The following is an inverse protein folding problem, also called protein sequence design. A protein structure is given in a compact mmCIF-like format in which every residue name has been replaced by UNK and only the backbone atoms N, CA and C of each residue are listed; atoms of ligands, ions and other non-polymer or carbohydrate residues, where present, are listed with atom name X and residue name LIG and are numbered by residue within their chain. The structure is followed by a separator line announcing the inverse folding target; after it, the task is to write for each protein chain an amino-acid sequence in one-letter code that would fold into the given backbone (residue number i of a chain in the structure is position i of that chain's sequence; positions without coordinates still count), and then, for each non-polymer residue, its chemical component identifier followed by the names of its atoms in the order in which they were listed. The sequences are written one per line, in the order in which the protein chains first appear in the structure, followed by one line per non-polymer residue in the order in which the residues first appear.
data_IF_470546116376
#
_entry.id   IF_470546116376
#
_cell.length_a   1.000
_cell.length_b   1.000
_cell.length_c   1.000
_cell.angle_alpha   90.00
_cell.angle_beta   90.00
_cell.angle_gamma   90.00
#
_symmetry.space_group_name_H-M   'P 1'
#
loop_
_entity.id
_entity.type
_entity.pdbx_description
1 polymer ?
#
# COMPACT_ATOMS: atom_id res chain seq x y z
N UNK A 1 -8.29 30.24 10.23
CA UNK A 1 -7.72 29.47 8.79
C UNK A 1 -7.33 28.25 9.09
N UNK A 2 -8.05 26.85 8.91
CA UNK A 2 -7.37 25.53 8.95
C UNK A 2 -5.83 25.49 8.19
N UNK A 3 -4.91 25.51 8.44
CA UNK A 3 -3.97 24.83 7.76
C UNK A 3 -4.16 23.25 7.61
N UNK A 4 -4.84 23.76 6.53
CA UNK A 4 -5.01 21.71 5.96
C UNK A 4 -3.67 21.59 5.22
N UNK A 5 -2.71 21.15 5.75
CA UNK A 5 -1.21 20.48 5.77
C UNK A 5 -1.25 19.35 4.60
N UNK A 6 -2.26 19.12 3.45
CA UNK A 6 -2.03 18.28 2.92
C UNK A 6 -0.52 17.56 2.50
N UNK A 7 -0.13 16.78 3.62
CA UNK A 7 1.43 15.66 3.06
C UNK A 7 0.94 15.71 1.70
N UNK A 8 1.74 15.94 0.87
CA UNK A 8 2.08 15.45 -0.35
C UNK A 8 2.28 14.21 -0.89
N UNK A 9 2.00 13.05 -1.83
CA UNK A 9 2.77 11.93 -2.03
C UNK A 9 3.72 12.07 -2.37
N UNK A 10 4.63 12.87 -2.33
CA UNK A 10 6.05 13.15 -2.23
C UNK A 10 6.53 12.76 -0.28
N UNK A 11 6.06 13.53 0.15
CA UNK A 11 5.96 13.40 1.51
C UNK A 11 5.96 12.01 2.34
N UNK A 12 5.06 11.35 1.60
CA UNK A 12 4.73 9.61 1.63
C UNK A 12 5.83 8.68 1.36
N UNK A 13 6.49 9.02 0.17
CA UNK A 13 8.15 8.41 0.21
C UNK A 13 8.84 8.68 0.78
N UNK A 14 9.12 10.08 1.60
CA UNK A 14 10.45 10.21 2.45
C UNK A 14 9.91 9.89 3.70
N UNK A 15 8.84 9.16 4.37
CA UNK A 15 8.54 8.54 5.75
C UNK A 15 8.69 6.90 5.36
N UNK A 16 9.33 6.63 4.21
CA UNK A 16 9.37 4.91 4.18
C UNK A 16 10.82 4.72 4.77
N UNK A 17 11.13 4.06 5.41
CA UNK A 17 12.29 3.37 4.87
C UNK A 17 13.21 2.49 3.62
N UNK A 18 14.10 3.84 3.23
CA UNK A 18 14.61 3.39 2.02
C UNK A 18 16.13 3.46 2.24
N UNK A 19 17.08 2.92 1.77
CA UNK A 19 18.56 2.47 1.88
C UNK A 19 18.70 4.07 1.05
N UNK A 20 18.68 3.64 -0.09
CA UNK A 20 19.54 4.93 -1.06
C UNK A 20 17.90 5.33 -2.17
N UNK A 21 17.19 6.00 -2.18
CA UNK A 21 16.44 6.81 -3.31
C UNK A 21 14.99 6.15 -3.58
N UNK A 22 13.94 5.78 -2.72
CA UNK A 22 12.68 5.27 -3.44
C UNK A 22 12.26 4.13 -3.03
N UNK A 23 11.18 3.84 -2.65
CA UNK A 23 10.46 2.21 -2.90
C UNK A 23 10.66 1.76 -3.42
N UNK A 24 11.45 0.56 -3.51
CA UNK A 24 11.70 -0.57 -4.45
C UNK A 24 10.85 -1.62 -4.13
N UNK A 25 9.94 -2.05 -5.24
CA UNK A 25 9.21 -2.81 -5.48
C UNK A 25 9.85 -4.08 -6.11
N UNK A 26 10.01 -4.85 -5.77
CA UNK A 26 10.03 -6.62 -6.25
C UNK A 26 8.17 -7.25 -7.10
N UNK A 27 7.48 -6.56 -6.92
CA UNK A 27 6.85 -7.33 -7.60
C UNK A 27 5.57 -6.07 -8.34
N UNK A 28 4.90 -6.33 -9.05
CA UNK A 28 3.93 -4.93 -9.74
C UNK A 28 2.79 -4.97 -8.71
N UNK A 29 2.34 -5.97 -8.15
CA UNK A 29 1.31 -5.73 -7.12
C UNK A 29 1.75 -5.03 -5.96
N UNK A 30 3.24 -4.54 -5.71
CA UNK A 30 3.77 -4.16 -4.55
C UNK A 30 3.48 -2.57 -4.77
N UNK A 31 4.11 -2.15 -6.23
CA UNK A 31 3.65 -0.81 -6.71
C UNK A 31 2.25 -0.37 -6.78
N UNK A 32 1.06 -1.07 -7.04
CA UNK A 32 -0.02 -0.62 -7.35
C UNK A 32 -0.48 -0.69 -6.03
N UNK A 33 -0.34 -1.33 -4.82
CA UNK A 33 -1.25 -1.44 -3.18
C UNK A 33 -0.54 -0.04 -3.06
N UNK A 34 0.61 0.47 -3.03
CA UNK A 34 1.50 1.27 -2.51
C UNK A 34 0.61 2.88 -3.29
N UNK A 35 0.52 2.96 -4.80
CA UNK A 35 -0.35 3.61 -4.81
C UNK A 35 -1.44 4.30 -4.70
N UNK A 36 -2.27 2.60 -4.49
CA UNK A 36 -3.70 2.95 -4.01
C UNK A 36 -3.94 3.16 -2.65
N UNK A 37 -3.19 3.15 -1.56
CA UNK A 37 -2.92 3.46 -0.34
C UNK A 37 -2.65 5.05 -0.15
N UNK A 38 -1.49 5.74 -1.11
CA UNK A 38 -0.99 6.43 -1.00
C UNK A 38 -2.59 7.99 -1.41
N UNK A 39 -2.59 7.43 -2.90
CA UNK A 39 -3.92 8.47 -3.39
C UNK A 39 -5.36 8.64 -2.11
N UNK A 40 -5.26 7.19 -1.53
CA UNK A 40 -6.25 7.34 -0.56
C UNK A 40 -6.14 8.33 0.79
N UNK A 41 -4.82 8.75 1.03
CA UNK A 41 -4.28 9.43 1.86
C UNK A 41 -4.13 10.82 1.19
N UNK A 42 -3.77 11.07 -0.19
CA UNK A 42 -3.96 12.25 -0.97
C UNK A 42 -5.25 12.80 -1.14
N UNK A 43 -6.44 11.70 -1.12
CA UNK A 43 -7.58 12.01 -1.56
C UNK A 43 -8.26 12.59 -0.10
N UNK A 44 -7.45 12.51 0.98
CA UNK A 44 -7.67 12.85 2.73
C UNK A 44 -8.81 12.32 3.35
N UNK A 45 -8.69 10.54 2.60
CA UNK A 45 -9.91 9.48 3.50
C UNK A 45 -9.49 9.08 4.48
N UNK A 46 -8.22 9.39 4.85
CA UNK A 46 -8.07 8.70 6.52
C UNK A 46 -6.60 9.90 6.45
N UNK A 47 -6.26 9.55 7.65
CA UNK A 47 -5.15 10.47 8.35
C UNK A 47 -3.89 9.07 8.57
N UNK A 48 -2.91 9.76 7.90
CA UNK A 48 -1.83 8.77 7.61
C UNK A 48 -0.80 7.77 8.72
N UNK A 49 -1.24 8.75 9.83
CA UNK A 49 -1.09 7.75 11.34
C UNK A 49 -2.05 7.00 11.54
N UNK A 50 -3.38 6.69 11.48
CA UNK A 50 -4.45 5.58 11.50
C UNK A 50 -3.71 4.25 9.99
N UNK A 51 -3.08 4.43 8.91
CA UNK A 51 -2.68 3.51 8.45
C UNK A 51 -1.30 2.78 8.71
N UNK A 52 -0.28 3.78 9.33
CA UNK A 52 0.80 3.23 10.57
C UNK A 52 0.80 2.59 11.30
N UNK A 53 -0.42 2.84 12.20
CA UNK A 53 -0.70 1.99 12.93
C UNK A 53 -1.36 0.94 13.15
N UNK A 54 -2.13 0.41 11.65
CA UNK A 54 -2.85 -0.67 11.81
C UNK A 54 -1.14 -1.65 10.98
N UNK A 55 -0.05 -0.20 10.26
CA UNK A 55 0.73 -1.61 9.46
C UNK A 55 2.23 -1.53 10.64
N UNK A 56 2.36 -1.14 11.88
CA UNK A 56 3.18 -1.37 12.92
C UNK A 56 2.10 -2.96 13.67
N UNK A 57 1.18 -2.41 13.59
CA UNK A 57 0.40 -3.50 14.48
C UNK A 57 0.86 -5.14 13.77
N UNK A 58 0.39 -4.78 11.97
CA UNK A 58 0.75 -6.29 11.10
C UNK A 58 1.91 -6.95 11.07
N UNK A 59 2.96 -5.76 11.55
CA UNK A 59 4.80 -6.55 11.28
C UNK A 59 4.85 -7.24 12.82
N UNK A 60 4.09 -6.01 14.11
CA UNK A 60 4.41 -6.99 14.95
C UNK A 60 3.62 -8.58 15.29
N UNK A 61 2.83 -8.66 14.77
CA UNK A 61 1.74 -9.72 14.86
C UNK A 61 2.80 -11.23 14.04
N UNK A 62 3.78 -11.76 13.99
CA UNK A 62 4.53 -12.33 13.34
C UNK A 62 4.92 -12.36 11.91
N UNK A 63 6.00 -11.84 11.71
CA UNK A 63 6.65 -11.86 10.08
C UNK A 63 7.79 -12.20 10.09
N UNK A 64 8.07 -12.57 8.69
CA UNK A 64 9.32 -13.18 8.19
C UNK A 64 10.93 -12.50 8.78
N UNK A 65 11.54 -13.31 9.49
CA UNK A 65 12.71 -12.65 9.80
C UNK A 65 13.44 -11.58 8.65
N UNK A 66 13.35 -12.11 7.56
CA UNK A 66 13.66 -11.55 6.43
C UNK A 66 13.31 -10.29 5.77
N UNK A 67 11.91 -10.07 6.31
CA UNK A 67 11.15 -8.66 5.84
C UNK A 67 10.76 -9.26 4.20
N UNK A 68 10.89 -10.55 3.90
CA UNK A 68 10.12 -10.88 2.56
C UNK A 68 8.55 -10.51 2.55
N UNK A 69 8.29 -10.42 3.44
CA UNK A 69 6.55 -10.21 3.75
C UNK A 69 6.08 -8.69 3.92
N UNK A 70 7.35 -7.61 3.53
CA UNK A 70 6.87 -6.20 3.95
C UNK A 70 5.69 -5.85 3.10
N UNK A 71 5.24 -6.12 1.84
CA UNK A 71 4.34 -5.78 1.04
C UNK A 71 3.08 -6.70 1.65
N UNK A 72 3.10 -7.50 2.03
CA UNK A 72 2.11 -8.43 1.90
C UNK A 72 1.52 -7.73 3.69
N UNK A 73 2.24 -7.58 4.59
CA UNK A 73 1.80 -6.95 5.84
C UNK A 73 0.75 -5.47 5.09
N UNK A 74 1.69 -5.26 4.49
CA UNK A 74 1.40 -3.31 3.67
C UNK A 74 -0.10 -4.02 3.31
N UNK A 75 -0.40 -5.11 2.87
CA UNK A 75 -1.69 -5.23 2.25
C UNK A 75 -2.33 -5.54 3.05
N UNK A 76 -2.11 -5.95 4.01
CA UNK A 76 -3.00 -6.49 5.32
C UNK A 76 -3.61 -5.39 5.83
N UNK A 77 -2.76 -4.47 6.15
CA UNK A 77 -2.58 -3.43 6.68
C UNK A 77 -4.08 -2.11 6.05
N UNK A 78 -3.53 -2.34 5.05
CA UNK A 78 -4.52 -1.46 3.78
C UNK A 78 -6.22 -2.20 3.79
N UNK A 79 -6.15 -3.37 3.79
CA UNK A 79 -7.85 -4.35 3.88
C UNK A 79 -8.09 -3.95 5.10
N UNK A 80 -6.97 -3.77 6.29
CA UNK A 80 -8.26 -3.79 7.44
C UNK A 80 -8.12 -1.79 7.69
N UNK A 81 -7.79 -0.80 6.95
CA UNK A 81 -7.80 0.76 6.69
C UNK A 81 -9.30 0.51 6.45
N UNK A 82 -9.24 -0.19 4.72
CA UNK A 82 -10.63 0.66 4.30
C UNK A 82 -12.09 -0.42 4.85
N UNK A 83 -11.47 -1.38 5.22
CA UNK A 83 -13.04 -1.76 6.36
C UNK A 83 -13.03 -0.74 7.64
N UNK A 84 -11.85 -0.84 8.41
CA UNK A 84 -12.30 0.10 9.24
C UNK A 84 -12.54 1.57 9.12
N UNK A 85 -12.18 2.30 8.20
CA UNK A 85 -13.06 3.56 7.30
C UNK A 85 -14.42 3.34 6.69
N UNK A 86 -15.29 2.05 6.67
CA UNK A 86 -15.98 1.55 6.09
C UNK A 86 -16.34 1.83 3.96
N UNK A 87 -15.19 1.66 3.95
CA UNK A 87 -14.79 2.05 2.18
C UNK A 87 -15.00 0.88 1.02
N UNK A 88 -14.68 -0.31 2.17
CA UNK A 88 -15.37 -1.65 1.53
C UNK A 88 -15.88 -2.71 2.79
N UNK A 89 -16.82 -3.58 2.29
CA UNK A 89 -17.01 -4.28 3.78
C UNK A 89 -16.45 -5.20 3.25
N UNK A 90 -15.91 -6.36 4.72
CA UNK A 90 -15.14 -7.44 4.56
C UNK A 90 -15.77 -8.56 3.43
N UNK A 91 -17.33 -8.89 3.59
CA UNK A 91 -17.37 -9.70 2.38
C UNK A 91 -17.17 -9.42 0.95
N UNK A 92 -16.88 -8.10 0.95
CA UNK A 92 -16.87 -7.85 -0.71
C UNK A 92 -15.34 -7.88 -0.58
N UNK A 93 -14.28 -7.54 -0.34
CA UNK A 93 -13.37 -8.14 -0.16
C UNK A 93 -12.83 -9.82 -0.34
N UNK A 94 -13.73 -10.43 0.57
CA UNK A 94 -13.44 -11.80 0.79
C UNK A 94 -14.08 -12.43 -0.73
N UNK A 95 -14.86 -12.13 -0.87
CA UNK A 95 -15.48 -12.27 -2.49
C UNK A 95 -14.69 -11.91 -3.97
N UNK A 96 -13.74 -10.70 -3.38
CA UNK A 96 -12.99 -10.69 -4.75
C UNK A 96 -11.69 -11.35 -4.47
N UNK A 97 -11.54 -11.41 -3.14
CA UNK A 97 -10.13 -12.47 -3.56
C UNK A 97 -10.41 -13.50 -3.88
N UNK A 98 -11.62 -14.51 -3.76
CA UNK A 98 -12.19 -15.86 -4.09
C UNK A 98 -12.33 -16.05 -5.80
N UNK A 99 -13.09 -15.02 -6.11
CA UNK A 99 -12.92 -14.56 -7.49
C UNK A 99 -11.38 -14.89 -7.99
N UNK A 100 -10.59 -13.89 -7.68
CA UNK A 100 -9.02 -13.66 -7.81
C UNK A 100 -8.60 -15.38 -7.64
N UNK A 101 -8.90 -15.69 -7.08
CA UNK A 101 -8.21 -17.39 -6.82
C UNK A 101 -8.96 -17.94 -7.96
N UNK A 102 -9.85 -17.69 -7.92
CA UNK A 102 -11.17 -18.80 -8.96
C UNK A 102 -9.85 -18.44 -10.47
N UNK A 103 -10.16 -16.93 -10.88
CA UNK A 103 -9.87 -16.90 -11.97
C UNK A 103 -8.70 -15.46 -12.13
N UNK A 104 -7.29 -16.11 -11.36
CA UNK A 104 -6.29 -15.65 -11.46
C UNK A 104 -5.62 -14.47 -12.54
N UNK A 105 -5.63 -13.11 -12.69
CA UNK A 105 -5.39 -12.43 -13.59
C UNK A 105 -4.64 -12.65 -14.62
N UNK A 106 -4.58 -12.82 -15.51
CA UNK A 106 -3.44 -13.43 -16.49
C UNK A 106 -2.01 -12.23 -16.20
N UNK A 107 -1.16 -12.97 -16.29
CA UNK A 107 0.18 -11.91 -15.58
C UNK A 107 0.16 -10.94 -17.13
N UNK A 108 -0.11 -9.86 -16.08
CA UNK A 108 0.38 -8.71 -17.12
C UNK A 108 1.82 -8.69 -17.26
N UNK A 109 2.30 -8.38 -18.52
CA UNK A 109 3.79 -8.92 -18.72
C UNK A 109 4.17 -7.52 -18.44
N UNK A 110 4.63 -7.46 -16.69
CA UNK A 110 5.82 -6.27 -16.01
C UNK A 110 6.94 -7.36 -15.73
N UNK A 111 8.21 -7.41 -16.41
CA UNK A 111 8.95 -8.38 -16.44
C UNK A 111 9.06 -8.74 -14.90
N UNK A 112 9.85 -9.75 -14.02
CA UNK A 112 10.47 -9.83 -13.03
C UNK A 112 11.73 -9.15 -12.63
N UNK A 113 11.28 -7.21 -12.93
CA UNK A 113 12.74 -6.27 -12.49
C UNK A 113 12.11 -5.54 -11.45
N UNK A 114 13.32 -4.61 -10.53
CA UNK A 114 12.52 -3.88 -9.93
C UNK A 114 11.90 -2.77 -10.42
N UNK A 115 10.85 -2.55 -9.78
CA UNK A 115 10.02 -1.79 -10.24
C UNK A 115 10.43 -0.27 -9.44
N UNK A 116 10.94 0.60 -10.16
CA UNK A 116 11.20 2.26 -9.12
C UNK A 116 9.96 2.58 -9.56
N UNK A 117 9.23 3.42 -8.68
CA UNK A 117 8.06 4.58 -8.75
C UNK A 117 8.99 5.68 -9.22
N UNK A 118 9.23 6.18 -10.80
CA UNK A 118 9.80 7.20 -10.82
C UNK A 118 8.96 8.59 -9.81
N UNK A 119 9.65 9.72 -9.43
CA UNK A 119 8.93 10.58 -8.33
C UNK A 119 8.87 11.73 -9.49
N UNK A 120 9.19 11.46 -10.56
CA UNK A 120 9.42 12.73 -11.37
C UNK A 120 7.88 13.16 -12.72
N UNK A 121 7.31 11.64 -12.43
CA UNK A 121 6.20 11.58 -13.58
C UNK A 121 5.09 12.34 -13.14
N UNK A 122 4.89 14.04 -13.16
CA UNK A 122 3.97 14.57 -13.14
C UNK A 122 2.95 14.36 -14.14
N UNK A 123 1.86 14.17 -13.42
CA UNK A 123 0.76 14.27 -13.95
C UNK A 123 0.04 15.95 -14.00
#
# INVERSE_FOLDING_TARGET
MTDTSHTHPRAILDLMPDDDGGPVFQEPWQARIFALVSQLYVDGRYAWDDFKDLLIDEIQSQGAEDGSDYYERWLSAAERLVTAKGMAQVEELAQCKEHLAKHPPHPTTSAPGPITVDPARKA
#
